data_IF_270577323037
#
_entry.id   IF_270577323037
#
_cell.length_a   1.000
_cell.length_b   1.000
_cell.length_c   1.000
_cell.angle_alpha   90.00
_cell.angle_beta   90.00
_cell.angle_gamma   90.00
#
_symmetry.space_group_name_H-M   'P 1'
#
loop_
_entity.id
_entity.type
_entity.pdbx_description
1 polymer ?
#
# COMPACT_ATOMS: atom_id res chain seq x y z
N UNK A 1 7.89 -22.67 7.14
CA UNK A 1 7.18 -21.76 7.58
C UNK A 1 6.50 -20.32 6.82
N UNK A 2 7.45 -20.53 5.66
CA UNK A 2 7.16 -19.65 4.52
C UNK A 2 5.87 -19.96 3.76
N UNK A 3 5.50 -21.40 3.64
CA UNK A 3 4.50 -22.14 2.73
C UNK A 3 3.41 -22.00 3.32
N UNK A 4 2.94 -21.37 4.85
CA UNK A 4 1.44 -21.70 5.03
C UNK A 4 1.29 -20.02 5.00
N UNK A 5 1.84 -19.11 4.87
CA UNK A 5 1.46 -17.89 4.59
C UNK A 5 0.88 -17.52 3.57
N UNK A 6 1.42 -18.53 2.30
CA UNK A 6 1.46 -18.21 0.82
C UNK A 6 -0.07 -18.92 0.13
N UNK A 7 0.22 -20.36 0.75
CA UNK A 7 -0.97 -21.28 0.58
C UNK A 7 -2.48 -21.39 1.18
N UNK A 8 -3.40 -21.10 1.42
CA UNK A 8 -4.50 -20.73 1.74
C UNK A 8 -4.76 -22.06 1.19
N UNK A 9 -4.96 -23.78 1.50
CA UNK A 9 -5.46 -24.93 0.61
C UNK A 9 -6.63 -25.04 1.18
N UNK A 10 -8.17 -24.97 -0.17
CA UNK A 10 -9.43 -25.34 0.16
C UNK A 10 -8.97 -26.39 -1.00
N UNK A 11 -9.78 -27.78 -1.06
CA UNK A 11 -9.94 -28.31 -1.53
C UNK A 11 -8.84 -29.04 -2.59
N UNK A 12 -7.57 -29.51 -2.21
CA UNK A 12 -6.92 -29.48 -2.74
C UNK A 12 -6.00 -29.12 -4.10
N UNK A 13 -6.52 -27.55 -4.26
CA UNK A 13 -5.99 -26.64 -5.20
C UNK A 13 -5.21 -25.46 -4.80
N UNK A 14 -4.19 -24.95 -5.24
CA UNK A 14 -2.96 -23.94 -4.69
C UNK A 14 -3.97 -22.91 -5.12
N UNK A 15 -4.51 -22.08 -4.30
CA UNK A 15 -5.47 -20.65 -4.47
C UNK A 15 -4.27 -19.62 -4.69
N UNK A 16 -4.47 -18.76 -5.75
CA UNK A 16 -3.79 -17.70 -5.58
C UNK A 16 -3.54 -16.72 -4.59
N UNK A 17 -2.63 -16.20 -4.43
CA UNK A 17 -2.43 -15.00 -3.38
C UNK A 17 -3.64 -14.31 -3.90
N UNK A 18 -3.80 -13.08 -4.33
CA UNK A 18 -5.03 -12.34 -4.60
C UNK A 18 -6.27 -13.28 -5.20
N UNK A 19 -6.71 -14.52 -5.38
CA UNK A 19 -7.87 -14.91 -5.36
C UNK A 19 -8.39 -15.20 -3.75
N UNK A 20 -7.06 -15.29 -2.92
CA UNK A 20 -7.33 -15.73 -1.59
C UNK A 20 -8.10 -14.15 -0.76
N UNK A 21 -7.50 -13.37 -1.25
CA UNK A 21 -7.75 -11.85 -0.78
C UNK A 21 -9.30 -11.23 -1.18
N UNK A 22 -8.85 -11.73 -2.37
CA UNK A 22 -10.76 -11.20 -3.16
C UNK A 22 -11.63 -11.85 -2.53
N UNK A 23 -11.57 -13.44 -2.24
CA UNK A 23 -12.44 -14.36 -1.73
C UNK A 23 -13.06 -14.13 -0.22
N UNK A 24 -12.14 -13.25 0.54
CA UNK A 24 -12.58 -12.50 2.17
C UNK A 24 -12.84 -11.39 1.97
N UNK A 25 -12.68 -10.21 1.14
CA UNK A 25 -12.44 -9.17 0.77
C UNK A 25 -14.31 -9.29 0.26
N UNK A 26 -14.50 -10.06 -0.91
CA UNK A 26 -16.05 -10.61 -1.53
C UNK A 26 -16.86 -10.75 0.03
N UNK A 27 -16.41 -11.41 0.78
CA UNK A 27 -17.40 -11.83 1.61
C UNK A 27 -17.50 -10.18 2.67
N UNK A 28 -16.47 -10.17 2.90
CA UNK A 28 -16.94 -8.55 4.00
C UNK A 28 -17.95 -7.73 3.13
N UNK A 29 -17.06 -7.51 1.74
CA UNK A 29 -18.37 -6.62 1.15
C UNK A 29 -19.80 -7.15 1.01
N UNK A 30 -19.99 -8.58 1.05
CA UNK A 30 -21.50 -9.23 0.94
C UNK A 30 -22.08 -8.86 2.18
N UNK A 31 -21.41 -9.31 3.63
CA UNK A 31 -21.83 -9.11 4.76
C UNK A 31 -22.11 -7.72 5.09
N UNK A 32 -21.77 -6.50 4.80
CA UNK A 32 -22.16 -5.66 4.83
C UNK A 32 -23.14 -4.73 4.16
N UNK A 33 -23.37 -5.60 3.40
CA UNK A 33 -24.33 -5.10 1.90
C UNK A 33 -23.93 -4.40 0.86
N UNK A 34 -22.57 -3.78 0.83
CA UNK A 34 -21.49 -3.03 0.38
C UNK A 34 -21.57 -3.44 -1.66
N UNK A 35 -22.00 -4.28 -2.08
CA UNK A 35 -22.20 -5.04 -3.24
C UNK A 35 -21.83 -3.49 -4.52
N UNK A 36 -23.26 -3.30 -4.13
CA UNK A 36 -23.54 -2.04 -5.29
C UNK A 36 -23.38 -0.87 -4.76
N UNK A 37 -22.34 -0.23 -3.71
CA UNK A 37 -22.24 0.89 -3.11
C UNK A 37 -21.14 1.17 -4.11
N UNK A 38 -21.31 2.71 -4.26
CA UNK A 38 -19.81 3.08 -5.75
C UNK A 38 -18.73 3.83 -4.82
N UNK A 39 -17.84 3.40 -5.87
CA UNK A 39 -16.79 3.49 -5.48
C UNK A 39 -15.57 4.15 -7.07
N UNK A 40 -14.82 4.86 -6.45
CA UNK A 40 -14.09 6.19 -6.90
C UNK A 40 -12.62 6.46 -6.66
N UNK A 41 -11.99 6.04 -7.88
CA UNK A 41 -10.41 6.18 -7.55
C UNK A 41 -9.63 6.81 -8.98
N UNK A 42 -8.62 8.19 -8.24
CA UNK A 42 -7.74 8.97 -8.91
C UNK A 42 -6.68 9.05 -8.58
N UNK A 43 -5.84 8.91 -9.87
CA UNK A 43 -4.57 9.51 -9.38
C UNK A 43 -4.11 10.85 -8.71
N UNK A 44 -3.44 10.29 -7.59
CA UNK A 44 -2.73 11.70 -6.54
C UNK A 44 -1.59 12.45 -7.51
N UNK A 45 -2.19 13.49 -7.58
CA UNK A 45 -1.19 14.30 -8.53
C UNK A 45 0.16 14.48 -7.60
N UNK A 46 0.95 13.80 -8.21
CA UNK A 46 2.74 13.83 -7.85
C UNK A 46 2.64 15.13 -7.12
N UNK A 47 2.96 15.78 -6.04
CA UNK A 47 3.02 17.08 -5.78
C UNK A 47 4.63 17.84 -6.50
N UNK A 48 5.24 16.84 -6.85
CA UNK A 48 6.44 17.02 -8.13
C UNK A 48 6.60 16.87 -9.28
N UNK A 49 6.53 17.93 -10.72
CA UNK A 49 6.70 17.59 -11.64
C UNK A 49 8.06 17.30 -11.36
N UNK A 50 8.17 16.26 -12.78
CA UNK A 50 9.11 15.53 -12.80
C UNK A 50 10.55 16.48 -12.71
N UNK A 51 11.69 16.84 -12.05
CA UNK A 51 12.81 17.44 -12.31
C UNK A 51 13.74 16.38 -12.28
N UNK A 52 14.16 16.84 -14.18
CA UNK A 52 15.28 16.62 -14.69
C UNK A 52 16.57 17.45 -14.04
N UNK A 53 17.25 16.62 -13.21
CA UNK A 53 18.73 16.77 -12.82
C UNK A 53 18.89 18.76 -12.51
N UNK A 54 18.21 18.05 -11.07
CA UNK A 54 19.20 19.25 -10.36
C UNK A 54 19.77 19.44 -8.75
N UNK A 55 20.69 19.44 -8.63
CA UNK A 55 21.91 19.35 -7.46
C UNK A 55 20.86 19.58 -5.69
N UNK A 56 20.91 19.01 -4.81
CA UNK A 56 20.44 18.91 -3.81
C UNK A 56 20.68 19.84 -2.41
N UNK A 57 19.50 21.14 -2.26
CA UNK A 57 19.55 21.51 -1.10
C UNK A 57 18.86 21.70 -0.21
N UNK A 58 18.85 21.48 0.89
CA UNK A 58 17.67 21.55 2.03
C UNK A 58 16.57 20.85 2.34
N UNK A 59 16.35 19.67 2.56
CA UNK A 59 14.55 19.39 3.22
C UNK A 59 14.08 19.11 2.13
N UNK A 60 14.00 18.98 1.24
CA UNK A 60 13.02 17.83 0.71
C UNK A 60 12.86 16.57 0.23
N UNK A 61 10.87 16.32 0.66
CA UNK A 61 10.40 15.12 0.56
C UNK A 61 11.08 14.45 -0.52
N UNK A 62 11.63 12.80 0.39
CA UNK A 62 12.42 11.76 0.02
C UNK A 62 11.24 11.24 -0.51
N UNK A 63 10.79 11.47 -1.38
CA UNK A 63 9.86 10.64 -2.33
C UNK A 63 10.88 9.26 -3.31
N UNK A 64 10.51 8.42 -3.02
CA UNK A 64 11.29 7.49 -3.81
C UNK A 64 12.06 7.80 -5.16
N UNK A 65 13.33 7.73 -4.79
CA UNK A 65 14.32 8.64 -5.73
C UNK A 65 14.50 7.74 -6.82
N UNK A 66 13.89 8.01 -7.88
CA UNK A 66 14.07 6.70 -8.82
C UNK A 66 12.58 5.86 -8.73
N UNK A 67 11.57 5.74 -7.90
CA UNK A 67 10.88 4.90 -8.11
C UNK A 67 9.83 5.44 -9.27
N UNK A 68 8.78 4.89 -10.24
CA UNK A 68 7.87 5.16 -11.42
C UNK A 68 6.52 4.51 -10.22
N UNK A 69 6.68 5.03 -8.97
CA UNK A 69 5.76 4.47 -7.81
C UNK A 69 4.49 5.83 -7.80
N UNK A 70 3.31 6.19 -8.68
CA UNK A 70 2.32 7.05 -8.20
C UNK A 70 1.30 6.47 -7.58
N UNK A 71 0.79 7.15 -6.62
CA UNK A 71 0.04 6.84 -5.73
C UNK A 71 -1.78 7.00 -6.55
N UNK A 72 -2.57 6.03 -6.22
CA UNK A 72 -3.67 6.21 -6.68
C UNK A 72 -4.91 6.14 -5.21
N UNK A 73 -5.80 6.67 -5.48
CA UNK A 73 -6.40 6.95 -3.99
C UNK A 73 -7.91 6.36 -4.09
N UNK A 74 -8.60 5.53 -3.46
CA UNK A 74 -10.04 5.42 -3.64
C UNK A 74 -10.52 5.71 -2.63
N UNK A 75 -12.05 6.47 -2.72
CA UNK A 75 -12.79 6.87 -1.83
C UNK A 75 -14.31 6.31 -1.88
N UNK A 76 -14.83 5.67 -0.32
CA UNK A 76 -15.48 4.86 -0.11
C UNK A 76 -16.36 5.62 1.06
N UNK A 77 -17.22 5.78 0.63
CA UNK A 77 -18.48 6.43 2.13
C UNK A 77 -17.60 7.32 2.83
N UNK A 78 -16.66 8.39 2.18
CA UNK A 78 -15.73 9.28 2.80
C UNK A 78 -14.56 8.78 3.60
N UNK A 79 -14.41 7.13 3.17
CA UNK A 79 -13.00 6.91 3.83
C UNK A 79 -12.09 6.55 2.42
N UNK A 80 -10.90 7.20 2.64
CA UNK A 80 -9.57 7.03 1.29
C UNK A 80 -8.91 5.77 1.63
N UNK A 81 -8.56 5.10 1.01
CA UNK A 81 -7.64 4.28 0.93
C UNK A 81 -7.15 4.47 -0.49
N UNK A 82 -5.44 4.39 -0.19
CA UNK A 82 -4.40 4.76 -1.21
C UNK A 82 -3.82 3.04 -1.72
N UNK A 83 -3.31 3.12 -2.70
CA UNK A 83 -2.42 2.06 -3.49
C UNK A 83 -1.01 3.15 -4.37
N UNK A 84 0.01 2.48 -4.34
CA UNK A 84 1.06 2.15 -5.04
C UNK A 84 1.00 1.67 -6.49
N UNK A 85 1.31 2.69 -7.56
CA UNK A 85 1.03 1.73 -8.55
C UNK A 85 1.99 1.98 -9.91
N UNK A 86 2.46 1.72 -10.68
CA UNK A 86 3.54 2.10 -12.12
C UNK A 86 2.61 2.55 -13.32
N UNK A 87 1.38 1.90 -12.99
CA UNK A 87 -0.19 2.61 -13.79
C UNK A 87 -1.30 3.40 -13.25
N UNK A 88 -1.35 4.83 -12.77
CA UNK A 88 -1.58 5.59 -12.42
C UNK A 88 -3.04 5.44 -13.25
N UNK A 89 -3.90 5.60 -13.20
CA UNK A 89 -5.12 6.05 -13.69
C UNK A 89 -6.24 6.03 -13.11
N UNK A 90 -8.03 6.41 -13.79
CA UNK A 90 -9.23 6.72 -13.10
C UNK A 90 -10.01 5.33 -13.24
N UNK A 91 -10.82 5.32 -12.03
CA UNK A 91 -11.48 4.34 -12.25
C UNK A 91 -13.05 5.12 -11.27
N UNK A 92 -14.17 3.79 -12.28
CA UNK A 92 -15.37 4.70 -11.15
C UNK A 92 -16.55 3.41 -11.61
N UNK A 93 -17.03 2.87 -10.35
CA UNK A 93 -17.85 1.86 -10.73
C UNK A 93 -18.67 1.68 -9.50
N UNK A 94 -18.97 0.00 -9.06
CA UNK A 94 -19.40 -0.24 -7.65
C UNK A 94 -17.88 -1.28 -7.70
N UNK A 95 -18.38 -1.54 -5.71
CA UNK A 95 -17.33 -2.62 -5.63
C UNK A 95 -17.89 -3.80 -6.00
N UNK A 96 -18.95 -4.87 -6.53
CA UNK A 96 -18.98 -5.92 -7.38
C UNK A 96 -18.05 -5.35 -8.93
N UNK A 97 -18.04 -4.34 -9.37
CA UNK A 97 -17.09 -4.44 -10.53
C UNK A 97 -15.68 -4.54 -9.97
N UNK A 98 -15.40 -4.04 -8.93
CA UNK A 98 -13.83 -4.00 -8.48
C UNK A 98 -13.68 -5.45 -8.18
N UNK A 99 -14.43 -6.29 -7.75
CA UNK A 99 -14.20 -7.49 -7.10
C UNK A 99 -14.11 -8.35 -8.08
N UNK A 100 -14.98 -8.14 -9.51
CA UNK A 100 -14.81 -8.67 -10.81
C UNK A 100 -13.36 -8.34 -11.44
N UNK A 101 -12.99 -7.28 -11.12
CA UNK A 101 -11.36 -7.06 -12.33
C UNK A 101 -10.40 -8.44 -12.13
N UNK A 102 -9.68 -8.64 -13.38
CA UNK A 102 -9.18 -9.91 -13.37
C UNK A 102 -8.03 -10.03 -12.80
N UNK A 103 -7.38 -8.64 -12.35
CA UNK A 103 -6.37 -8.10 -11.69
C UNK A 103 -4.95 -8.79 -12.74
N UNK A 104 -5.25 -8.23 -13.90
CA UNK A 104 -4.04 -8.36 -14.97
C UNK A 104 -3.15 -7.88 -14.63
N UNK A 105 -3.45 -6.72 -14.70
CA UNK A 105 -2.15 -5.50 -14.59
C UNK A 105 -1.95 -4.06 -13.82
N UNK A 106 -1.25 -3.76 -13.30
CA UNK A 106 -1.03 -2.99 -12.42
C UNK A 106 -1.55 -1.86 -11.45
N UNK A 107 -2.64 -1.39 -12.60
CA UNK A 107 -3.99 -0.41 -12.57
C UNK A 107 -4.95 -1.14 -11.92
N UNK A 108 -5.82 -1.97 -12.75
CA UNK A 108 -6.11 -3.23 -11.80
C UNK A 108 -5.84 -3.88 -10.34
N UNK A 109 -4.84 -4.36 -9.97
CA UNK A 109 -4.31 -4.32 -9.02
C UNK A 109 -4.50 -3.74 -8.08
N UNK A 110 -4.17 -1.98 -8.43
CA UNK A 110 -3.92 -0.84 -7.64
C UNK A 110 -5.44 -0.49 -7.17
N UNK A 111 -6.27 0.07 -8.04
CA UNK A 111 -7.38 -0.12 -8.16
C UNK A 111 -8.16 -1.32 -7.11
N UNK A 112 -8.10 -2.49 -6.80
CA UNK A 112 -8.57 -3.30 -6.02
C UNK A 112 -7.89 -3.23 -4.85
N UNK A 113 -6.79 -3.17 -4.36
CA UNK A 113 -5.79 -2.83 -3.31
C UNK A 113 -6.66 -1.25 -2.82
N UNK A 114 -6.99 0.06 -3.73
CA UNK A 114 -7.08 0.95 -2.84
C UNK A 114 -8.56 0.96 -2.38
N UNK A 115 -9.00 -0.17 -3.34
CA UNK A 115 -10.74 0.31 -2.90
C UNK A 115 -10.94 -0.73 -1.82
N UNK A 116 -9.98 -1.82 -1.29
CA UNK A 116 -10.12 -2.81 -0.44
C UNK A 116 -9.68 -1.52 1.00
N UNK A 117 -8.80 -0.78 0.51
CA UNK A 117 -8.03 -0.02 1.85
C UNK A 117 -9.42 1.02 2.27
N UNK A 118 -9.90 1.21 1.09
CA UNK A 118 -11.17 2.46 1.73
C UNK A 118 -12.11 1.91 2.49
N UNK A 119 -12.79 0.50 1.84
CA UNK A 119 -13.77 -0.18 2.64
C UNK A 119 -13.05 -0.87 4.43
N UNK A 120 -12.20 -1.04 4.01
CA UNK A 120 -11.50 -1.57 5.28
C UNK A 120 -11.27 -0.43 6.75
N UNK A 121 -11.04 0.85 6.13
CA UNK A 121 -10.93 1.41 6.54
C UNK A 121 -12.15 2.16 7.19
N UNK A 122 -13.46 2.47 5.98
CA UNK A 122 -14.88 2.83 6.64
C UNK A 122 -15.17 1.70 7.70
N UNK A 123 -15.45 0.61 7.29
CA UNK A 123 -15.83 -0.60 8.39
C UNK A 123 -14.79 -0.54 9.82
N UNK A 124 -13.95 0.34 9.86
CA UNK A 124 -12.61 0.05 11.32
C UNK A 124 -11.83 -0.83 11.57
N UNK A 125 -11.24 -1.25 10.53
CA UNK A 125 -10.10 -2.66 10.19
C UNK A 125 -8.89 -2.35 10.88
N UNK A 126 -9.01 -1.29 9.44
CA UNK A 126 -7.73 -0.45 9.72
C UNK A 126 -7.94 1.18 9.33
N UNK A 127 -6.69 2.05 10.10
CA UNK A 127 -6.95 3.56 10.17
C UNK A 127 -6.00 3.99 9.31
N UNK A 128 -4.55 3.27 8.95
CA UNK A 128 -3.54 4.37 8.04
C UNK A 128 -3.68 3.92 7.18
N UNK A 129 -4.46 4.05 6.04
CA UNK A 129 -4.49 3.94 4.64
C UNK A 129 -4.03 4.88 3.55
N UNK A 130 -3.95 6.11 3.99
CA UNK A 130 -3.33 7.27 3.71
C UNK A 130 -1.62 7.51 3.92
N UNK A 131 -1.26 7.31 2.70
CA UNK A 131 0.75 7.28 2.58
C UNK A 131 1.23 9.02 3.29
N UNK A 132 1.58 8.91 4.35
CA UNK A 132 2.13 10.04 4.83
C UNK A 132 3.26 11.10 4.12
N UNK A 133 3.07 12.31 4.03
CA UNK A 133 3.71 13.46 3.29
C UNK A 133 4.51 14.67 4.49
N UNK A 134 5.89 14.78 4.18
CA UNK A 134 6.50 15.52 4.09
C UNK A 134 6.92 15.31 5.81
N UNK A 135 6.56 15.66 6.94
CA UNK A 135 7.25 16.00 8.29
C UNK A 135 6.73 14.43 9.00
N UNK A 136 5.61 14.18 8.20
CA UNK A 136 4.68 12.79 8.49
C UNK A 136 5.53 11.52 8.32
N UNK A 137 6.61 11.35 7.44
CA UNK A 137 7.41 10.40 7.01
C UNK A 137 7.87 10.52 7.98
N UNK A 138 8.63 11.44 8.52
CA UNK A 138 9.63 11.37 10.06
C UNK A 138 9.47 10.69 10.98
N UNK A 139 8.22 11.23 11.12
CA UNK A 139 7.32 10.87 12.51
C UNK A 139 7.22 9.51 12.51
N UNK A 140 6.09 8.87 11.35
CA UNK A 140 6.20 7.60 11.30
C UNK A 140 7.29 6.78 10.91
N UNK A 141 8.73 7.19 11.00
CA UNK A 141 9.71 6.75 10.74
C UNK A 141 10.28 6.29 12.27
N UNK A 142 10.32 7.13 12.80
CA UNK A 142 10.49 7.36 14.16
C UNK A 142 9.43 6.19 15.07
N UNK A 143 8.14 6.17 14.63
CA UNK A 143 7.56 5.52 15.18
C UNK A 143 7.78 4.07 14.83
N UNK A 144 7.74 3.58 13.55
CA UNK A 144 8.04 2.50 13.67
C UNK A 144 9.68 1.94 14.18
N UNK A 145 10.50 2.94 14.49
CA UNK A 145 11.59 2.23 15.23
C UNK A 145 11.32 2.21 16.84
N UNK A 146 10.55 3.04 16.88
CA UNK A 146 10.32 2.38 18.74
C UNK A 146 9.24 1.44 18.91
N UNK A 147 8.05 1.54 17.81
CA UNK A 147 7.85 0.01 18.15
C UNK A 147 8.27 -1.19 17.80
N UNK A 148 9.64 -1.36 16.80
CA UNK A 148 10.97 -2.47 16.53
C UNK A 148 11.45 -2.48 17.95
N UNK A 149 12.02 -1.64 18.44
CA UNK A 149 12.64 -1.58 19.85
C UNK A 149 12.19 -2.04 21.11
N UNK A 150 10.40 -1.46 20.80
CA UNK A 150 9.81 -1.68 22.42
C UNK A 150 9.73 -3.48 22.09
N UNK A 151 9.05 -3.80 20.91
CA UNK A 151 8.35 -5.45 21.03
C UNK A 151 9.63 -6.27 20.11
N UNK A 152 11.07 -5.70 20.15
CA UNK A 152 12.19 -6.92 19.54
C UNK A 152 13.47 -6.48 20.12
N UNK A 153 13.11 -5.30 20.70
CA UNK A 153 14.73 -5.16 21.28
C UNK A 153 15.48 -4.35 19.93
N UNK A 154 16.55 -5.34 19.56
CA UNK A 154 17.43 -4.98 18.09
C UNK A 154 17.49 -5.99 17.27
N UNK A 155 16.43 -6.26 16.26
CA UNK A 155 16.53 -7.44 15.44
C UNK A 155 17.32 -7.06 14.25
N UNK A 156 17.81 -7.80 13.28
CA UNK A 156 18.76 -7.54 12.19
C UNK A 156 17.14 -7.80 10.78
N UNK A 157 17.12 -6.27 10.38
CA UNK A 157 15.70 -5.96 9.82
C UNK A 157 16.28 -6.48 8.18
N UNK A 158 15.09 -7.00 7.65
CA UNK A 158 15.10 -6.98 6.16
C UNK A 158 14.05 -5.65 5.74
N UNK A 159 14.13 -4.89 4.86
CA UNK A 159 13.06 -3.99 4.33
C UNK A 159 12.72 -4.18 3.03
N UNK A 160 12.13 -4.56 2.61
CA UNK A 160 11.38 -5.20 0.68
C UNK A 160 11.10 -3.91 0.67
N UNK A 161 11.07 -2.93 -0.46
CA UNK A 161 10.83 -1.94 -1.04
C UNK A 161 11.63 -0.92 -0.59
N UNK A 162 12.06 0.31 -0.98
CA UNK A 162 12.63 1.59 -0.97
C UNK A 162 12.10 2.29 -0.26
N UNK A 163 11.70 2.86 1.45
CA UNK A 163 11.16 3.84 1.93
C UNK A 163 12.40 4.84 2.44
N UNK A 164 12.50 5.49 1.96
CA UNK A 164 14.17 6.63 2.24
C UNK A 164 14.18 7.30 3.56
N UNK A 165 12.93 8.01 4.46
CA UNK A 165 12.90 8.06 5.51
C UNK A 165 12.87 7.19 6.39
N UNK A 166 12.08 6.32 5.97
CA UNK A 166 12.33 4.06 7.12
C UNK A 166 13.12 4.02 7.07
N UNK A 167 14.06 3.83 5.60
CA UNK A 167 15.32 2.85 5.59
C UNK A 167 16.43 3.76 6.22
N UNK A 168 16.38 4.98 6.67
CA UNK A 168 17.48 6.36 7.24
C UNK A 168 16.87 5.74 8.92
N UNK A 169 15.66 5.54 9.25
CA UNK A 169 15.39 5.76 10.49
C UNK A 169 16.04 4.39 10.85
N UNK A 170 15.54 3.16 10.29
CA UNK A 170 16.06 1.56 10.57
C UNK A 170 17.70 1.80 10.72
N UNK A 171 18.39 2.09 9.60
CA UNK A 171 19.73 1.90 9.62
C UNK A 171 20.29 2.82 10.60
N UNK A 172 20.19 3.78 11.36
CA UNK A 172 20.82 4.35 12.36
C UNK A 172 20.34 3.46 13.88
N UNK A 173 19.56 2.35 13.88
CA UNK A 173 19.08 1.73 15.36
C UNK A 173 19.69 0.04 14.95
N UNK A 174 19.02 -0.42 13.88
CA UNK A 174 19.30 -1.58 13.39
C UNK A 174 20.67 -2.25 12.32
N UNK A 175 20.54 -3.19 12.37
CA UNK A 175 21.20 -3.80 10.95
C UNK A 175 20.70 -3.94 10.53
N UNK A 176 20.46 -3.15 8.87
CA UNK A 176 19.42 -2.69 7.79
C UNK A 176 19.95 -3.50 6.66
N UNK A 177 18.94 -4.63 5.80
CA UNK A 177 19.65 -4.97 4.45
C UNK A 177 18.22 -4.52 3.82
N UNK A 178 18.14 -4.14 2.35
CA UNK A 178 17.38 -3.50 2.43
C UNK A 178 17.20 -4.06 0.45
N UNK A 179 16.38 -4.55 -0.13
CA UNK A 179 15.49 -5.08 -1.40
C UNK A 179 14.75 -4.47 -2.09
N UNK A 180 15.02 -3.62 -2.94
CA UNK A 180 14.15 -3.35 -3.95
C UNK A 180 14.03 -3.98 -5.42
N UNK A 181 13.04 -3.63 -5.99
CA UNK A 181 13.28 -4.20 -6.99
C UNK A 181 13.95 -2.71 -8.31
N UNK A 182 13.52 -2.08 -8.31
CA UNK A 182 13.62 -0.49 -9.02
C UNK A 182 15.22 -0.01 -9.24
N UNK A 183 15.99 -0.09 -8.06
CA UNK A 183 17.18 0.38 -7.85
C UNK A 183 18.60 -0.82 -7.94
#
# INVERSE_FOLDING_TARGET
>A
MVDLILNARINGKSMGFYDCIKRRFAAMVSNYGFESEPISVFPLKSSLGRVEGGRATGGQNLQCYNGRGDIIEATFQGAGGQAFTDMPGRYSGCLHDVLSLNLSNSFERAVFVASMNAVMRHIGYVSNTIHCTGKEQEACAEELCEFMQKCYGRPRIALIGFQPTMAAGLARLFQLKIVDFDI
#
